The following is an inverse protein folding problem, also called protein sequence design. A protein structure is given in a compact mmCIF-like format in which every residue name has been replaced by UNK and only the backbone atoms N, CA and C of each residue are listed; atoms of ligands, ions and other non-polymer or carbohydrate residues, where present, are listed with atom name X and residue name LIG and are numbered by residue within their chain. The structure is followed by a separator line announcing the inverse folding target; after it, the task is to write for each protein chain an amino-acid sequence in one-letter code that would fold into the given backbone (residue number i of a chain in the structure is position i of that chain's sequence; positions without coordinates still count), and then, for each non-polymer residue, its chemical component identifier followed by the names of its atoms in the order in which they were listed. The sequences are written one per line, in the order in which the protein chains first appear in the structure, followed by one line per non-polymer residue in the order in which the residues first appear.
data_IF_627717736378
#
_entry.id   IF_627717736378
#
_cell.length_a   1.000
_cell.length_b   1.000
_cell.length_c   1.000
_cell.angle_alpha   90.00
_cell.angle_beta   90.00
_cell.angle_gamma   90.00
#
_symmetry.space_group_name_H-M   'P 1'
#
loop_
_entity.id
_entity.type
_entity.pdbx_description
1 polymer ?
#
# COMPACT_ATOMS: atom_id res chain seq x y z
N UNK A 1 11.07 16.21 -37.38
CA UNK A 1 9.79 16.33 -37.70
C UNK A 1 9.75 15.80 -36.10
N UNK A 2 8.48 16.83 -35.32
CA UNK A 2 8.39 17.22 -34.33
C UNK A 2 7.25 15.64 -33.53
N UNK A 3 8.00 15.08 -32.89
CA UNK A 3 6.35 14.44 -32.31
C UNK A 3 6.22 14.93 -30.98
N UNK A 4 4.88 15.29 -31.31
CA UNK A 4 3.94 15.87 -30.97
C UNK A 4 3.40 14.82 -29.77
N UNK A 5 3.78 14.62 -28.46
CA UNK A 5 3.28 13.42 -27.55
C UNK A 5 1.44 14.13 -27.32
N UNK A 6 0.73 13.79 -28.43
CA UNK A 6 -0.47 13.92 -28.07
C UNK A 6 -0.52 12.74 -26.81
N UNK A 7 -1.30 13.68 -25.69
CA UNK A 7 -2.08 14.22 -25.26
C UNK A 7 -3.44 13.65 -24.43
N UNK A 8 -3.40 14.44 -23.36
CA UNK A 8 -4.72 14.09 -22.50
C UNK A 8 -4.85 12.91 -21.37
N UNK A 9 -4.88 12.85 -20.15
CA UNK A 9 -5.26 12.30 -18.87
C UNK A 9 -6.79 12.39 -19.50
N UNK A 10 -6.94 11.28 -19.48
CA UNK A 10 -8.47 10.51 -19.96
C UNK A 10 -8.89 10.23 -18.23
N UNK A 11 -9.08 10.98 -17.39
CA UNK A 11 -8.69 10.36 -15.64
C UNK A 11 -10.21 9.71 -15.39
N UNK A 12 -10.21 8.67 -15.73
CA UNK A 12 -11.33 7.91 -14.69
C UNK A 12 -10.96 6.45 -15.08
N UNK A 13 -10.05 5.96 -14.14
CA UNK A 13 -9.51 4.65 -14.32
C UNK A 13 -10.91 3.79 -14.22
N UNK A 14 -10.84 2.69 -14.62
CA UNK A 14 -12.06 1.19 -14.27
C UNK A 14 -12.35 0.61 -12.97
N UNK A 15 -13.58 0.77 -12.77
CA UNK A 15 -13.74 0.23 -11.41
C UNK A 15 -13.68 -1.11 -11.79
N UNK A 16 -13.06 -2.07 -11.68
CA UNK A 16 -12.56 -3.23 -10.70
C UNK A 16 -13.29 -3.97 -9.54
N UNK A 17 -14.10 -4.84 -10.04
CA UNK A 17 -14.58 -5.89 -9.01
C UNK A 17 -14.08 -6.80 -8.75
N UNK A 18 -14.35 -8.18 -7.77
CA UNK A 18 -13.83 -9.82 -7.97
C UNK A 18 -14.68 -10.46 -7.69
N UNK A 19 -15.40 -10.97 -8.40
CA UNK A 19 -16.76 -12.07 -7.84
C UNK A 19 -15.65 -13.40 -7.35
N UNK A 20 -15.48 -13.59 -6.11
CA UNK A 20 -15.30 -14.64 -5.25
C UNK A 20 -15.94 -15.98 -5.31
N UNK A 21 -17.15 -15.81 -5.55
CA UNK A 21 -17.86 -16.59 -5.68
C UNK A 21 -17.37 -17.82 -7.55
N UNK A 22 -17.25 -17.15 -8.35
CA UNK A 22 -16.52 -17.70 -9.62
C UNK A 22 -14.91 -17.36 -10.15
N UNK A 23 -14.49 -16.49 -9.30
CA UNK A 23 -13.17 -16.38 -9.34
C UNK A 23 -13.14 -15.85 -10.55
N UNK A 24 -13.47 -14.66 -10.72
CA UNK A 24 -13.86 -13.66 -12.31
C UNK A 24 -13.55 -12.14 -11.62
N UNK A 25 -12.97 -11.48 -12.38
CA UNK A 25 -13.28 -9.77 -12.38
C UNK A 25 -14.70 -9.25 -13.50
N UNK A 26 -15.05 -8.46 -12.90
CA UNK A 26 -16.13 -7.70 -13.66
C UNK A 26 -15.88 -6.13 -13.20
N UNK A 27 -16.54 -5.62 -13.97
CA UNK A 27 -16.75 -3.89 -14.04
C UNK A 27 -18.12 -3.93 -13.49
N UNK A 28 -19.25 -4.73 -13.37
CA UNK A 28 -20.92 -4.51 -12.90
C UNK A 28 -20.85 -4.43 -11.33
N UNK A 29 -19.78 -4.33 -10.82
CA UNK A 29 -20.08 -3.79 -9.12
C UNK A 29 -20.60 -5.57 -8.76
N UNK A 30 -20.22 -6.21 -9.26
CA UNK A 30 -20.32 -7.77 -8.49
C UNK A 30 -18.59 -8.28 -7.32
N UNK A 31 -19.14 -8.29 -6.18
CA UNK A 31 -18.05 -8.90 -5.52
C UNK A 31 -17.82 -7.85 -4.71
N UNK A 32 -16.70 -8.25 -4.08
CA UNK A 32 -15.82 -6.99 -3.71
C UNK A 32 -14.91 -5.86 -4.97
N UNK A 33 -15.13 -4.92 -4.27
CA UNK A 33 -15.00 -3.70 -4.89
C UNK A 33 -13.00 -3.76 -4.57
N UNK A 34 -11.95 -4.06 -6.15
CA UNK A 34 -10.68 -3.48 -5.71
C UNK A 34 -10.12 -2.75 -5.79
N UNK A 35 -10.84 -1.55 -6.46
CA UNK A 35 -10.35 -0.09 -6.63
C UNK A 35 -10.80 0.19 -8.28
N UNK A 36 -9.93 1.49 -8.44
CA UNK A 36 -10.06 1.71 -10.28
C UNK A 36 -8.23 1.68 -10.56
N UNK A 37 -8.60 1.15 -12.12
CA UNK A 37 -7.11 0.74 -12.63
C UNK A 37 -7.16 1.03 -13.80
N UNK A 38 -5.88 1.42 -13.96
CA UNK A 38 -5.53 2.36 -15.30
C UNK A 38 -4.42 1.71 -16.00
N UNK A 39 -3.98 1.72 -16.87
CA UNK A 39 -2.15 1.72 -17.84
C UNK A 39 -2.08 0.05 -17.12
N UNK A 40 -1.19 0.23 -16.62
CA UNK A 40 0.09 -0.77 -16.02
C UNK A 40 -0.10 -1.10 -14.69
N UNK A 41 -1.64 -0.52 -13.99
CA UNK A 41 -1.65 -1.65 -12.61
C UNK A 41 -1.56 -2.75 -12.56
N UNK A 42 -1.93 -3.30 -11.52
CA UNK A 42 -1.62 -4.92 -11.46
C UNK A 42 -2.20 -5.11 -10.53
N UNK A 43 -2.73 -5.98 -10.40
CA UNK A 43 -3.62 -7.07 -8.84
C UNK A 43 -2.38 -8.30 -8.85
N UNK A 44 -2.52 -7.81 -6.94
CA UNK A 44 -1.95 -9.09 -6.31
C UNK A 44 -2.82 -10.33 -5.66
N UNK A 45 -2.33 -11.35 -6.33
CA UNK A 45 -3.23 -12.64 -5.74
C UNK A 45 -2.68 -13.63 -5.08
N UNK A 46 -2.79 -14.08 -3.84
CA UNK A 46 -2.64 -14.38 -2.53
C UNK A 46 -3.54 -15.99 -2.37
N UNK A 47 -2.80 -16.77 -2.42
CA UNK A 47 -3.18 -18.44 -2.38
C UNK A 47 -3.28 -19.12 -0.84
N UNK A 48 -4.23 -19.20 -1.01
CA UNK A 48 -4.62 -20.92 0.70
C UNK A 48 -3.05 -21.19 0.88
N UNK A 49 -2.12 -21.61 -0.50
CA UNK A 49 -0.87 -22.49 0.08
C UNK A 49 0.13 -21.81 0.16
N UNK A 50 0.13 -20.86 0.20
CA UNK A 50 1.42 -19.62 0.10
C UNK A 50 1.97 -18.97 -1.01
N UNK A 51 1.15 -19.19 -2.06
CA UNK A 51 1.93 -18.65 -3.12
C UNK A 51 1.41 -17.51 -3.65
N UNK A 52 2.09 -16.48 -3.67
CA UNK A 52 1.44 -15.06 -4.06
C UNK A 52 1.78 -14.93 -6.07
N UNK A 53 0.64 -14.50 -6.66
CA UNK A 53 1.27 -13.77 -8.05
C UNK A 53 0.71 -12.27 -8.09
N UNK A 54 1.40 -11.58 -9.50
CA UNK A 54 0.79 -10.45 -9.83
C UNK A 54 0.14 -10.84 -11.07
N UNK A 55 -1.06 -10.32 -11.45
CA UNK A 55 -1.73 -10.59 -12.72
C UNK A 55 -1.99 -8.60 -13.31
N UNK A 56 -2.56 -8.91 -14.43
CA UNK A 56 -3.46 -8.07 -15.06
C UNK A 56 -4.64 -7.70 -14.32
N UNK A 57 -5.32 -6.35 -15.07
CA UNK A 57 -6.74 -6.34 -14.75
C UNK A 57 -7.65 -6.84 -15.74
N UNK A 58 -7.56 -7.55 -16.29
CA UNK A 58 -8.07 -8.11 -17.75
C UNK A 58 -9.17 -8.93 -17.26
N UNK A 59 -10.28 -9.32 -17.59
CA UNK A 59 -11.91 -9.65 -17.65
C UNK A 59 -11.53 -10.57 -17.80
N UNK A 60 -11.23 -11.69 -18.54
CA UNK A 60 -10.76 -12.28 -19.20
C UNK A 60 -9.92 -13.54 -18.17
N UNK A 61 -9.16 -12.73 -17.22
CA UNK A 61 -8.33 -13.29 -16.38
C UNK A 61 -9.37 -14.33 -15.49
N UNK A 62 -8.50 -16.05 -14.97
CA UNK A 62 -9.08 -16.84 -14.63
C UNK A 62 -8.74 -17.05 -12.96
N UNK A 63 -9.57 -17.16 -11.88
CA UNK A 63 -9.02 -17.82 -10.83
C UNK A 63 -9.52 -18.79 -10.39
N UNK A 64 -8.54 -19.92 -9.41
CA UNK A 64 -9.04 -20.98 -8.62
C UNK A 64 -9.57 -20.32 -7.43
N UNK A 65 -10.90 -19.93 -7.11
CA UNK A 65 -11.77 -18.88 -6.68
C UNK A 65 -11.53 -20.01 -5.25
N UNK A 66 -11.71 -21.45 -4.92
CA UNK A 66 -11.44 -22.27 -3.79
C UNK A 66 -10.03 -22.34 -3.30
N UNK A 67 -9.06 -21.68 -3.87
CA UNK A 67 -7.05 -21.87 -3.59
C UNK A 67 -7.27 -19.97 -3.64
N UNK A 68 -7.77 -19.12 -3.75
CA UNK A 68 -7.42 -17.44 -3.52
C UNK A 68 -7.84 -17.54 -2.16
N UNK A 69 -6.99 -16.94 -1.49
CA UNK A 69 -7.12 -16.58 0.02
C UNK A 69 -7.53 -14.98 -0.02
N UNK A 70 -6.84 -14.15 -0.96
CA UNK A 70 -6.78 -12.29 -0.71
C UNK A 70 -6.41 -12.51 -2.22
N UNK A 71 -7.54 -11.03 -2.32
CA UNK A 71 -7.03 -10.66 -3.80
C UNK A 71 -7.30 -9.23 -4.47
N UNK A 72 -6.55 -8.45 -4.47
CA UNK A 72 -6.59 -6.93 -4.22
C UNK A 72 -5.48 -6.51 -5.28
N UNK A 73 -5.82 -4.84 -5.38
CA UNK A 73 -5.00 -3.60 -6.06
C UNK A 73 -3.63 -3.93 -5.84
N UNK A 74 -2.53 -4.24 -6.68
CA UNK A 74 -1.35 -4.39 -6.31
C UNK A 74 -0.57 -2.72 -5.59
N UNK A 75 -0.07 -2.39 -4.82
CA UNK A 75 0.40 -1.40 -4.60
C UNK A 75 1.99 -1.85 -4.51
N UNK A 76 2.90 -1.30 -5.30
CA UNK A 76 4.43 -1.58 -5.06
C UNK A 76 5.20 -0.70 -3.46
N UNK A 77 4.60 0.19 -2.62
CA UNK A 77 5.19 0.57 -2.05
C UNK A 77 4.40 -0.53 -0.34
N UNK A 78 2.92 -1.53 -1.07
CA UNK A 78 2.44 -1.72 0.17
C UNK A 78 3.23 -3.01 1.34
N UNK A 79 2.76 -3.56 2.62
CA UNK A 79 2.87 -4.53 2.65
C UNK A 79 2.48 -5.44 3.16
N UNK A 80 2.48 -6.34 2.57
CA UNK A 80 1.52 -7.70 2.86
C UNK A 80 1.72 -8.07 4.28
N UNK A 81 0.48 -7.72 4.92
CA UNK A 81 0.62 -8.86 6.22
C UNK A 81 -0.06 -10.06 6.06
N UNK A 82 0.51 -11.10 6.60
CA UNK A 82 0.12 -12.51 6.51
C UNK A 82 0.42 -13.04 8.04
N UNK A 83 -0.98 -14.01 8.26
CA UNK A 83 -0.94 -15.27 9.25
C UNK A 83 -0.75 -16.53 8.33
N UNK A 84 -0.12 -17.57 9.45
CA UNK A 84 0.08 -18.84 8.48
C UNK A 84 0.26 -19.76 9.80
N UNK A 85 0.26 -21.04 9.46
CA UNK A 85 0.89 -22.10 10.21
C UNK A 85 2.00 -22.51 9.34
N UNK A 86 2.91 -22.77 10.40
CA UNK A 86 4.34 -23.39 9.77
C UNK A 86 3.92 -24.98 10.52
N UNK A 87 4.19 -25.91 8.96
CA UNK A 87 3.73 -27.14 9.35
C UNK A 87 4.96 -27.98 9.96
N UNK A 88 6.27 -27.71 9.51
CA UNK A 88 7.59 -28.44 10.26
C UNK A 88 7.52 -27.56 12.19
N UNK A 89 6.89 -26.23 11.88
CA UNK A 89 7.60 -26.19 13.48
C UNK A 89 6.29 -25.98 14.22
N UNK A 90 5.21 -26.66 13.61
CA UNK A 90 3.70 -26.63 14.19
C UNK A 90 3.64 -25.31 15.24
N UNK A 91 3.33 -24.41 14.86
CA UNK A 91 2.59 -23.25 14.91
C UNK A 91 2.62 -21.97 13.70
N UNK A 92 1.77 -21.06 14.36
CA UNK A 92 1.73 -19.99 13.42
C UNK A 92 2.35 -18.89 13.81
N UNK A 93 2.76 -18.02 12.61
CA UNK A 93 4.00 -17.21 12.02
C UNK A 93 2.99 -15.81 11.95
N UNK A 94 3.31 -14.90 11.83
CA UNK A 94 2.93 -13.61 11.67
C UNK A 94 3.90 -13.13 10.90
N UNK A 95 4.00 -12.74 9.29
CA UNK A 95 5.16 -11.89 8.71
C UNK A 95 4.72 -10.84 7.89
N UNK A 96 5.33 -9.79 7.52
CA UNK A 96 4.96 -8.89 6.76
C UNK A 96 6.26 -8.47 5.74
N UNK A 97 5.26 -8.08 5.22
CA UNK A 97 7.07 -7.91 3.65
C UNK A 97 6.73 -7.07 2.53
N UNK A 98 7.21 -6.54 2.26
CA UNK A 98 6.88 -5.68 0.48
C UNK A 98 6.83 -6.66 -0.82
N UNK A 99 6.33 -6.69 -1.96
CA UNK A 99 6.36 -7.74 -2.90
C UNK A 99 7.67 -7.12 -3.57
N UNK A 100 8.48 -7.83 -4.18
CA UNK A 100 9.65 -7.52 -4.76
C UNK A 100 9.37 -7.57 -6.25
N UNK A 101 9.38 -8.82 -6.67
CA UNK A 101 8.74 -8.78 -8.27
C UNK A 101 7.66 -7.86 -8.62
N UNK A 102 7.77 -7.74 -9.82
CA UNK A 102 7.27 -6.83 -10.95
C UNK A 102 6.63 -7.79 -12.12
N UNK A 103 7.23 -8.98 -12.16
CA UNK A 103 6.81 -10.15 -12.92
C UNK A 103 5.39 -10.08 -13.28
N UNK A 104 4.51 -10.40 -14.02
CA UNK A 104 3.30 -10.82 -13.95
C UNK A 104 2.85 -12.42 -14.29
N UNK A 105 1.76 -12.95 -13.87
CA UNK A 105 2.01 -14.23 -14.11
C UNK A 105 2.81 -15.57 -13.66
N UNK A 106 3.31 -15.05 -12.65
CA UNK A 106 4.53 -16.10 -12.25
C UNK A 106 4.43 -16.18 -10.81
N UNK A 107 4.38 -17.22 -9.91
CA UNK A 107 3.92 -17.88 -8.68
C UNK A 107 5.06 -17.68 -7.71
N UNK A 108 5.26 -16.58 -6.78
CA UNK A 108 6.32 -17.25 -5.46
C UNK A 108 5.64 -17.48 -4.25
N UNK A 109 6.28 -18.65 -3.74
CA UNK A 109 5.49 -18.66 -2.56
C UNK A 109 6.18 -18.33 -1.14
N UNK A 110 6.02 -17.81 -0.81
CA UNK A 110 6.14 -17.01 0.80
C UNK A 110 5.87 -17.82 1.90
N UNK A 111 5.60 -18.46 2.02
CA UNK A 111 5.85 -19.89 3.28
C UNK A 111 6.22 -21.28 3.11
N UNK A 112 6.35 -22.08 4.03
CA UNK A 112 6.80 -23.09 4.11
C UNK A 112 6.16 -24.55 3.39
N UNK A 113 7.19 -24.86 1.96
CA UNK A 113 6.23 -26.18 1.17
C UNK A 113 6.14 -27.24 2.33
N UNK A 114 6.25 -27.52 3.21
CA UNK A 114 6.45 -28.22 5.10
C UNK A 114 4.85 -28.76 4.82
N UNK A 115 4.58 -30.15 4.73
CA UNK A 115 3.38 -30.81 5.21
C UNK A 115 2.50 -30.19 5.99
N UNK A 116 1.33 -29.35 5.65
CA UNK A 116 0.78 -29.11 6.99
C UNK A 116 0.86 -27.69 7.09
N UNK A 117 1.87 -26.82 6.38
CA UNK A 117 2.18 -25.51 6.07
C UNK A 117 0.69 -25.02 5.33
N UNK A 118 0.09 -23.51 5.83
CA UNK A 118 -0.97 -22.91 5.04
C UNK A 118 -1.26 -21.55 5.58
N UNK A 119 -2.16 -21.06 4.88
CA UNK A 119 -2.16 -19.60 4.74
C UNK A 119 -3.42 -19.32 5.61
N UNK A 120 -3.42 -18.78 6.83
CA UNK A 120 -4.66 -18.50 7.40
C UNK A 120 -5.39 -17.43 6.79
N UNK A 121 -4.39 -16.48 6.63
CA UNK A 121 -5.19 -14.56 6.74
C UNK A 121 -3.88 -14.15 6.40
N UNK A 122 -4.48 -13.07 5.56
CA UNK A 122 -3.66 -11.78 4.76
C UNK A 122 -4.42 -10.68 4.46
N UNK A 123 -3.39 -9.46 4.03
CA UNK A 123 -4.52 -8.38 4.46
C UNK A 123 -2.85 -6.67 3.59
N UNK A 124 -3.12 -6.04 3.17
CA UNK A 124 -2.89 -5.07 2.37
C UNK A 124 -2.87 -3.85 3.35
N UNK A 125 -3.89 -3.11 4.54
CA UNK A 125 -4.17 -2.35 4.93
C UNK A 125 -3.17 -2.61 6.81
N UNK A 126 -2.81 -1.56 6.77
CA UNK A 126 -2.14 -1.41 7.84
C UNK A 126 -3.10 -0.63 9.42
N UNK A 127 -2.72 -1.19 10.26
CA UNK A 127 -2.83 -1.16 11.40
C UNK A 127 -3.97 -2.26 11.73
N UNK A 128 -4.32 -3.09 11.20
CA UNK A 128 -4.89 -4.20 10.65
C UNK A 128 -4.98 -5.05 12.53
N UNK A 129 -6.30 -5.43 13.12
CA UNK A 129 -5.81 -6.17 14.25
C UNK A 129 -6.84 -7.62 14.13
N UNK A 130 -6.01 -8.31 13.98
CA UNK A 130 -6.67 -9.62 14.37
C UNK A 130 -7.15 -10.53 15.36
N UNK A 131 -8.38 -11.28 15.35
CA UNK A 131 -8.32 -12.17 16.93
C UNK A 131 -8.67 -13.08 16.11
N UNK A 132 -7.87 -14.34 17.48
CA UNK A 132 -8.12 -15.75 17.05
C UNK A 132 -8.14 -16.19 18.88
N UNK A 133 -8.94 -17.61 18.67
CA UNK A 133 -9.12 -17.92 20.07
C UNK A 133 -7.80 -19.07 20.24
N UNK A 134 -7.43 -19.23 21.45
CA UNK A 134 -6.65 -20.26 22.23
C UNK A 134 -6.92 -21.00 23.47
N UNK A 135 -6.54 -22.41 23.41
CA UNK A 135 -6.77 -23.33 24.81
C UNK A 135 -6.07 -22.46 25.95
N UNK A 136 -6.35 -22.17 27.10
CA UNK A 136 -5.68 -21.93 28.22
C UNK A 136 -6.69 -22.17 29.33
N UNK A 137 -5.72 -23.18 29.94
CA UNK A 137 -6.32 -23.81 31.24
C UNK A 137 -8.03 -24.89 30.84
N UNK A 138 -8.04 -25.22 29.30
CA UNK A 138 -9.13 -26.46 29.19
C UNK A 138 -10.53 -25.10 28.43
N UNK A 139 -10.01 -24.08 28.84
CA UNK A 139 -11.20 -22.86 28.17
C UNK A 139 -10.64 -22.63 26.83
N UNK A 140 -11.19 -21.80 26.19
CA UNK A 140 -11.00 -20.85 24.86
C UNK A 140 -11.37 -20.41 25.25
N UNK A 141 -9.99 -18.95 25.02
CA UNK A 141 -9.78 -17.34 25.15
C UNK A 141 -10.01 -17.16 23.67
N UNK A 142 -10.57 -15.55 23.67
CA UNK A 142 -10.00 -14.66 22.82
C UNK A 142 -8.88 -14.37 22.88
N UNK A 143 -8.06 -13.86 22.03
CA UNK A 143 -6.67 -12.47 22.02
C UNK A 143 -6.47 -11.85 20.70
N UNK A 144 -6.36 -10.95 20.56
CA UNK A 144 -5.95 -10.06 19.64
C UNK A 144 -4.64 -10.08 19.58
N UNK A 145 -4.29 -9.23 18.26
CA UNK A 145 -2.92 -8.89 17.53
C UNK A 145 -2.59 -7.95 16.89
N UNK A 146 -2.10 -6.57 17.03
CA UNK A 146 -2.62 -5.71 15.81
C UNK A 146 -1.02 -6.24 15.45
N UNK A 147 -1.20 -6.05 13.73
CA UNK A 147 -0.03 -6.97 13.00
C UNK A 147 1.13 -5.89 12.69
N UNK A 148 0.97 -4.49 12.71
CA UNK A 148 1.81 -3.66 12.65
C UNK A 148 2.99 -3.70 14.06
N UNK A 149 2.37 -3.59 15.42
CA UNK A 149 3.01 -3.67 16.79
C UNK A 149 3.44 -4.80 16.81
N UNK A 150 3.21 -6.22 15.97
CA UNK A 150 3.86 -7.43 16.54
C UNK A 150 5.23 -7.68 15.82
N UNK A 151 5.16 -7.20 14.43
CA UNK A 151 6.27 -7.22 13.63
C UNK A 151 6.61 -6.22 12.75
N UNK A 152 8.11 -5.75 12.67
CA UNK A 152 8.52 -4.92 11.15
C UNK A 152 8.14 -5.50 10.04
N UNK A 153 8.57 -5.00 9.04
CA UNK A 153 8.63 -5.44 7.94
C UNK A 153 10.17 -5.91 7.81
N UNK A 154 10.07 -7.52 7.12
CA UNK A 154 10.95 -8.54 6.91
C UNK A 154 10.80 -8.75 5.44
N UNK A 155 12.16 -9.37 5.19
CA UNK A 155 12.01 -9.92 3.62
C UNK A 155 11.03 -11.28 3.36
N UNK A 156 10.65 -11.42 2.47
CA UNK A 156 9.64 -12.11 2.08
C UNK A 156 10.01 -13.47 1.97
N UNK A 157 11.19 -14.05 2.19
CA UNK A 157 11.79 -15.09 2.63
C UNK A 157 12.20 -15.86 3.78
N UNK A 158 11.63 -14.75 4.75
CA UNK A 158 11.93 -14.85 6.15
C UNK A 158 10.78 -15.84 6.77
N UNK A 159 10.93 -16.15 8.01
CA UNK A 159 9.97 -17.27 8.60
C UNK A 159 8.90 -15.90 9.15
N UNK A 160 9.34 -14.94 10.40
CA UNK A 160 8.53 -13.81 10.49
C UNK A 160 8.34 -14.45 12.05
N UNK A 161 7.56 -13.68 12.86
CA UNK A 161 7.30 -13.70 14.02
C UNK A 161 6.40 -14.84 14.52
N UNK A 162 6.81 -15.53 15.82
CA UNK A 162 6.52 -16.59 16.48
C UNK A 162 4.93 -16.49 17.45
N UNK A 163 3.66 -16.74 16.63
CA UNK A 163 2.59 -16.25 18.15
C UNK A 163 2.78 -17.37 19.07
N UNK A 164 3.65 -17.01 20.18
CA UNK A 164 3.92 -17.52 21.19
C UNK A 164 2.54 -17.96 22.11
N UNK A 165 1.46 -18.78 21.85
CA UNK A 165 0.71 -19.31 22.45
C UNK A 165 0.55 -20.83 21.90
N UNK A 166 0.57 -21.74 22.88
CA UNK A 166 0.34 -23.21 23.30
C UNK A 166 0.00 -23.80 21.84
N UNK A 167 -1.38 -23.04 22.25
CA UNK A 167 -2.99 -23.47 21.49
C UNK A 167 -3.80 -22.66 20.75
N UNK A 168 -3.03 -22.48 19.65
CA UNK A 168 -4.49 -21.58 19.04
C UNK A 168 -5.11 -23.07 18.26
N UNK A 169 -6.45 -22.34 18.13
CA UNK A 169 -8.06 -23.27 17.19
C UNK A 169 -7.46 -22.76 16.55
N UNK A 170 -7.28 -23.63 15.56
CA UNK A 170 -7.51 -23.45 13.88
C UNK A 170 -8.13 -23.00 13.31
N UNK A 171 -8.57 -22.16 12.63
CA UNK A 171 -9.81 -21.41 11.43
C UNK A 171 -10.57 -20.58 12.46
N UNK A 172 -9.49 -20.11 13.38
CA UNK A 172 -10.58 -18.51 14.26
C UNK A 172 -9.72 -17.49 13.93
N UNK A 173 -8.92 -16.95 13.07
CA UNK A 173 -8.36 -15.75 12.44
C UNK A 173 -9.46 -15.38 12.22
N UNK A 174 -10.10 -14.47 12.45
CA UNK A 174 -10.82 -13.44 12.24
C UNK A 174 -10.08 -11.84 12.41
N UNK A 175 -10.87 -10.63 11.39
CA UNK A 175 -10.24 -9.63 11.18
C UNK A 175 -11.35 -8.62 12.62
N UNK A 176 -10.89 -8.01 13.68
CA UNK A 176 -11.76 -6.72 14.20
C UNK A 176 -11.79 -5.76 13.47
N UNK A 177 -13.12 -5.59 12.78
CA UNK A 177 -13.34 -4.05 12.46
C UNK A 177 -12.77 -3.18 13.23
N UNK A 178 -12.03 -2.26 12.68
CA UNK A 178 -11.97 -1.18 13.45
C UNK A 178 -12.94 -0.39 13.79
N UNK A 179 -13.45 -0.21 15.32
CA UNK A 179 -14.26 1.04 15.16
C UNK A 179 -14.01 2.54 14.77
N UNK A 180 -15.47 2.75 13.52
CA UNK A 180 -14.65 3.61 12.93
C UNK A 180 -14.55 4.61 13.83
N UNK A 181 -13.76 5.96 14.52
CA UNK A 181 -13.15 6.84 15.32
C UNK A 181 -14.17 8.13 14.42
N UNK A 182 -15.52 7.97 14.51
CA UNK A 182 -16.28 9.86 13.84
C UNK A 182 -14.91 10.86 14.59
N UNK A 183 -14.59 11.40 13.31
CA UNK A 183 -13.39 12.46 12.75
C UNK A 183 -14.55 13.66 13.17
N UNK A 184 -14.94 13.91 14.82
CA UNK A 184 -15.51 15.48 14.60
C UNK A 184 -14.62 16.45 14.77
N UNK A 185 -14.89 17.06 13.32
CA UNK A 185 -14.78 18.47 12.77
C UNK A 185 -14.77 19.28 13.70
N UNK A 186 -14.22 20.03 14.78
CA UNK A 186 -14.68 20.98 15.33
C UNK A 186 -13.37 22.02 15.51
N UNK A 187 -12.98 22.80 13.83
CA UNK A 187 -12.39 23.91 14.26
C UNK A 187 -13.51 25.39 13.71
N UNK A 188 -13.85 26.00 14.28
CA UNK A 188 -14.98 27.16 13.99
C UNK A 188 -13.69 28.29 13.55
N UNK A 189 -13.56 28.57 12.05
CA UNK A 189 -12.66 30.01 12.53
C UNK A 189 -13.65 31.27 12.63
N UNK A 190 -13.55 32.31 13.52
CA UNK A 190 -14.20 33.48 13.63
C UNK A 190 -13.54 34.17 12.72
N UNK A 191 -14.27 34.79 11.68
CA UNK A 191 -14.34 35.77 10.84
C UNK A 191 -14.04 37.30 11.25
N UNK A 192 -13.16 37.42 12.03
CA UNK A 192 -12.99 39.24 12.68
C UNK A 192 -13.43 39.52 11.71
N UNK A 193 -14.85 40.40 11.23
CA UNK A 193 -14.55 42.01 10.39
C UNK A 193 -14.39 42.81 11.02
N UNK A 194 -13.47 43.53 10.36
CA UNK A 194 -13.25 45.28 10.80
C UNK A 194 -13.31 45.84 9.81
N UNK A 195 -14.48 46.64 9.51
CA UNK A 195 -14.92 47.70 9.46
C UNK A 195 -14.34 49.17 9.36
N UNK A 196 -13.33 49.42 9.23
CA UNK A 196 -12.88 51.04 9.71
C UNK A 196 -13.53 52.20 8.67
N UNK A 197 -14.27 52.95 9.20
CA UNK A 197 -14.44 54.52 8.57
C UNK A 197 -13.47 55.51 9.53
N UNK A 198 -13.43 56.16 8.94
CA UNK A 198 -12.96 58.15 8.46
C UNK A 198 -11.53 58.37 9.03
N UNK A 199 -10.90 58.81 7.88
CA UNK A 199 -9.73 60.12 7.83
C UNK A 199 -9.87 61.53 7.76
N UNK A 200 -9.05 62.78 8.37
CA UNK A 200 -8.43 61.82 8.03
C UNK A 200 -6.93 63.54 8.89
N UNK A 201 -6.00 63.57 8.79
CA UNK A 201 -4.89 64.54 9.07
C UNK A 201 -3.46 64.30 8.88
N UNK A 202 -2.81 64.35 7.47
CA UNK A 202 -1.73 65.34 6.85
C UNK A 202 -0.49 65.56 8.09
N UNK A 203 0.45 64.63 7.63
CA UNK A 203 1.87 65.69 7.57
C UNK A 203 3.14 64.83 7.11
N UNK A 204 3.82 65.48 6.03
CA UNK A 204 5.06 65.04 5.43
C UNK A 204 6.19 64.75 6.37
N UNK A 205 7.05 63.23 5.87
CA UNK A 205 8.34 63.44 5.71
C UNK A 205 9.04 62.59 4.89
N UNK A 206 9.87 62.35 4.15
CA UNK A 206 10.28 61.37 2.94
C UNK A 206 11.54 60.89 3.79
N UNK A 207 12.04 59.59 3.24
CA UNK A 207 13.02 59.23 2.43
C UNK A 207 13.03 57.53 2.04
N UNK A 208 13.48 57.50 0.83
CA UNK A 208 13.35 56.35 -0.25
C UNK A 208 14.44 55.58 -0.02
N UNK A 209 14.66 54.24 -0.15
CA UNK A 209 14.84 53.68 -1.23
C UNK A 209 13.96 52.36 -1.33
N UNK A 210 13.43 51.83 -2.91
CA UNK A 210 13.00 50.84 -3.57
C UNK A 210 14.05 49.86 -4.20
N UNK A 211 14.73 48.81 -4.06
CA UNK A 211 14.99 47.78 -5.22
C UNK A 211 13.55 46.48 -5.79
N UNK A 212 13.12 47.17 -6.95
CA UNK A 212 12.50 46.42 -7.81
C UNK A 212 13.10 45.57 -8.61
N UNK A 213 12.85 44.13 -8.45
CA UNK A 213 13.36 42.94 -9.40
C UNK A 213 12.42 42.85 -10.34
N UNK A 214 12.18 43.15 -11.77
CA UNK A 214 11.69 42.61 -12.76
C UNK A 214 11.96 41.31 -13.06
N UNK A 215 10.83 40.74 -13.52
CA UNK A 215 11.07 39.45 -13.98
C UNK A 215 11.45 38.88 -15.79
N UNK A 216 12.86 38.56 -16.54
CA UNK A 216 12.65 38.69 -17.30
C UNK A 216 14.52 38.65 -17.73
N UNK A 217 15.68 38.46 -17.32
CA UNK A 217 17.09 38.15 -17.11
C UNK A 217 16.84 36.68 -17.23
N UNK A 218 17.85 36.34 -18.51
CA UNK A 218 18.03 34.74 -18.94
C UNK A 218 19.77 34.63 -18.52
N UNK A 219 20.09 33.82 -17.52
CA UNK A 219 20.77 33.59 -17.07
C UNK A 219 22.09 32.53 -17.80
N UNK A 220 22.85 33.51 -18.35
CA UNK A 220 23.93 32.41 -18.86
C UNK A 220 25.05 32.11 -18.34
N UNK A 221 25.19 30.29 -18.40
CA UNK A 221 26.04 29.97 -17.91
C UNK A 221 27.45 29.46 -18.50
N UNK A 222 28.55 30.58 -18.10
CA UNK A 222 29.53 30.05 -18.48
C UNK A 222 30.15 28.61 -18.15
N UNK A 223 30.30 27.84 -18.85
CA UNK A 223 30.86 26.60 -17.95
C UNK A 223 32.23 26.45 -18.35
N UNK A 224 33.39 26.57 -17.94
CA UNK A 224 34.67 26.94 -17.87
C UNK A 224 35.12 25.11 -18.47
N UNK A 225 35.69 25.08 -19.93
CA UNK A 225 35.85 23.68 -20.15
C UNK A 225 37.28 23.55 -19.76
N UNK A 226 37.43 23.33 -18.49
CA UNK A 226 38.95 22.54 -17.99
C UNK A 226 38.88 21.47 -16.66
N UNK A 227 38.43 20.41 -17.25
CA UNK A 227 38.22 19.12 -16.34
C UNK A 227 38.98 17.87 -17.77
N UNK A 228 39.62 18.30 -18.64
CA UNK A 228 40.72 17.27 -19.49
C UNK A 228 41.17 16.34 -18.82
N UNK A 229 40.68 15.05 -19.38
CA UNK A 229 41.97 13.96 -19.60
C UNK A 229 41.81 12.63 -18.53
N UNK A 230 41.24 11.77 -18.25
CA UNK A 230 41.83 10.87 -17.20
C UNK A 230 41.28 9.22 -18.08
N UNK A 231 41.89 9.23 -19.81
CA UNK A 231 41.99 7.69 -20.15
C UNK A 231 42.81 7.85 -21.49
N UNK A 232 44.37 7.60 -20.66
CA UNK A 232 45.31 6.73 -21.80
C UNK A 232 46.42 6.12 -20.53
N UNK A 233 46.24 4.83 -20.67
CA UNK A 233 46.89 3.88 -20.32
C UNK A 233 46.62 2.69 -21.27
N UNK A 234 48.04 2.19 -21.71
CA UNK A 234 48.15 0.97 -22.67
C UNK A 234 48.34 -0.39 -21.75
N UNK A 235 48.10 -1.30 -22.56
CA UNK A 235 48.58 -2.09 -22.82
C UNK A 235 47.49 -3.26 -23.31
#
# INVERSE_FOLDING_TARGET
MKEKSVGLSTLSGIKIYYDNSIGRLNTESRGEYLGKFNGDDMIIVVYKDGNYELTSFELTNRYDWNNVLFLDKYSPKGVLSAVYYEGKLKNYYVKRFNVETNTMNKKFMFISQEKGSKLEYCTYKLGETISFKYFSNKKLKPTEIDLDSFIDVKGWKSIGNKITIDKVRSGTFSLLDRKEVEEKEDIKVEEKVMTSEDKPKNKTTKTEVEDNFDVGETLELDLDTDQLNLFDEKD
#
